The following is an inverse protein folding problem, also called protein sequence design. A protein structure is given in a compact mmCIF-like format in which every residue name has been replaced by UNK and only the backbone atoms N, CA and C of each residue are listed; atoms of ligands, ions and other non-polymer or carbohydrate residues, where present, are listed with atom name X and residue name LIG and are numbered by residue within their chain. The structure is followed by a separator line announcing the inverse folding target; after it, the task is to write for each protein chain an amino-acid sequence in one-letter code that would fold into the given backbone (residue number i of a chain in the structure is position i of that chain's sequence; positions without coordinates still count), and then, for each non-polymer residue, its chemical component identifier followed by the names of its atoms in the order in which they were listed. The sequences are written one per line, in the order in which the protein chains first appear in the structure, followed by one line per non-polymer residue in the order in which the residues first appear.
data_IF_228614859389
#
_entry.id   IF_228614859389
#
_cell.length_a   1.000
_cell.length_b   1.000
_cell.length_c   1.000
_cell.angle_alpha   90.00
_cell.angle_beta   90.00
_cell.angle_gamma   90.00
#
_symmetry.space_group_name_H-M   'P 1'
#
loop_
_entity.id
_entity.type
_entity.pdbx_description
1 polymer ?
#
# COMPACT_ATOMS: atom_id res chain seq x y z
N UNK A 1 -3.91 12.82 11.37
CA UNK A 1 -3.18 12.17 10.55
C UNK A 1 -3.20 10.25 10.92
N UNK A 2 -3.96 9.84 10.05
CA UNK A 2 -4.56 8.69 9.67
C UNK A 2 -3.22 7.45 9.25
N UNK A 3 -2.31 6.81 9.74
CA UNK A 3 -1.26 6.21 10.00
C UNK A 3 -1.64 4.31 9.40
N UNK A 4 -2.79 4.13 8.71
CA UNK A 4 -3.41 3.19 8.29
C UNK A 4 -2.56 2.52 7.05
N UNK A 5 -1.97 3.57 6.54
CA UNK A 5 -1.03 2.66 5.20
C UNK A 5 -0.20 2.34 5.78
N UNK A 6 0.24 2.87 6.72
CA UNK A 6 1.73 2.07 7.42
C UNK A 6 2.48 1.01 7.25
N UNK A 7 1.00 -0.07 7.73
CA UNK A 7 1.71 -1.77 7.65
C UNK A 7 1.75 -1.95 6.21
N UNK A 8 0.97 -1.47 5.54
CA UNK A 8 1.17 -1.51 3.49
C UNK A 8 2.83 -1.20 3.43
N UNK A 9 3.49 0.13 3.27
CA UNK A 9 4.50 0.75 3.06
C UNK A 9 5.36 -0.60 3.29
N UNK A 10 5.18 -1.78 4.50
CA UNK A 10 6.29 -2.74 4.78
C UNK A 10 6.23 -4.33 3.85
N UNK A 11 5.11 -3.83 2.84
CA UNK A 11 5.05 -5.38 2.15
C UNK A 11 6.32 -5.08 1.32
N UNK A 12 6.98 -6.34 1.11
CA UNK A 12 7.99 -6.71 0.38
C UNK A 12 7.40 -6.98 -1.61
N UNK A 13 6.07 -7.89 -1.14
CA UNK A 13 5.28 -8.33 -2.49
C UNK A 13 4.17 -7.99 -2.21
N UNK A 14 3.40 -8.51 -3.52
CA UNK A 14 2.00 -8.14 -3.85
C UNK A 14 1.30 -9.28 -3.30
N UNK A 15 1.51 -10.21 -3.29
CA UNK A 15 0.93 -11.10 -1.86
C UNK A 15 0.40 -11.03 -0.72
N UNK A 16 1.68 -10.18 0.12
CA UNK A 16 1.04 -9.80 1.44
C UNK A 16 0.81 -8.34 1.57
N UNK A 17 0.92 -7.62 0.20
CA UNK A 17 -0.03 -6.19 0.26
C UNK A 17 -1.72 -6.86 -0.12
N UNK A 18 -1.58 -7.73 -0.70
CA UNK A 18 -3.02 -8.36 -0.67
C UNK A 18 -3.49 -8.90 0.40
N UNK A 19 -2.91 -9.19 1.13
CA UNK A 19 -3.65 -10.02 2.97
C UNK A 19 -3.61 -8.84 4.02
N UNK A 20 -2.61 -8.22 3.65
CA UNK A 20 -2.65 -6.50 4.62
C UNK A 20 -3.82 -5.84 4.32
N UNK A 21 -4.00 -5.61 2.70
CA UNK A 21 -5.13 -4.99 2.25
C UNK A 21 -7.05 -5.99 2.99
N UNK A 22 -6.90 -7.16 2.70
CA UNK A 22 -7.99 -7.62 3.04
C UNK A 22 -8.18 -7.57 3.91
N UNK A 23 -6.87 -8.00 5.71
CA UNK A 23 -7.36 -8.17 6.65
C UNK A 23 -7.55 -6.47 6.96
N UNK A 24 -6.93 -5.59 6.61
CA UNK A 24 -7.83 -4.09 6.83
C UNK A 24 -8.83 -4.03 6.63
N UNK A 25 -9.41 -4.29 5.10
CA UNK A 25 -10.81 -3.68 5.37
C UNK A 25 -11.94 -4.54 5.48
N UNK A 26 -11.59 -5.81 5.86
CA UNK A 26 -12.10 -6.71 6.80
C UNK A 26 -13.05 -6.41 7.89
N UNK A 27 -12.61 -5.16 8.36
CA UNK A 27 -13.32 -4.22 9.69
C UNK A 27 -14.15 -3.30 9.47
N UNK A 28 -14.57 -2.90 7.67
CA UNK A 28 -15.14 -2.59 7.44
C UNK A 28 -16.09 -2.82 6.39
N UNK A 29 -16.08 -4.40 5.73
CA UNK A 29 -16.60 -4.90 5.26
C UNK A 29 -15.99 -5.94 4.34
N UNK A 30 -16.95 -6.44 3.49
CA UNK A 30 -16.13 -7.22 2.49
C UNK A 30 -16.05 -7.06 1.13
N UNK A 31 -14.72 -7.44 0.56
CA UNK A 31 -14.37 -6.83 -0.92
C UNK A 31 -14.87 -7.45 -1.83
N UNK A 32 -15.86 -6.47 -2.64
CA UNK A 32 -15.66 -7.28 -3.96
C UNK A 32 -14.91 -7.16 -4.88
N UNK A 33 -13.67 -6.53 -5.21
CA UNK A 33 -13.01 -6.42 -5.78
C UNK A 33 -11.64 -6.16 -5.41
N UNK A 34 -10.22 -7.00 -5.50
CA UNK A 34 -9.02 -5.88 -4.99
C UNK A 34 -7.90 -6.32 -6.74
N UNK A 35 -7.92 -5.43 -7.52
CA UNK A 35 -6.38 -5.61 -8.24
C UNK A 35 -5.32 -5.16 -7.93
N UNK A 36 -4.19 -5.43 -7.89
CA UNK A 36 -2.83 -5.22 -7.77
C UNK A 36 -2.10 -4.64 -8.57
N UNK A 37 -1.84 -4.06 -8.94
CA UNK A 37 -0.41 -3.51 -10.29
C UNK A 37 0.72 -2.79 -9.56
N UNK A 38 1.65 -4.03 -9.79
CA UNK A 38 3.04 -3.25 -9.38
C UNK A 38 3.30 -2.98 -10.53
N UNK A 39 3.65 -1.33 -10.26
CA UNK A 39 4.49 -0.59 -10.80
C UNK A 39 6.18 -0.44 -10.64
N UNK A 40 6.79 -0.74 -11.51
CA UNK A 40 8.47 -0.42 -11.06
C UNK A 40 8.56 1.16 -11.87
N UNK A 41 8.67 1.99 -10.91
CA UNK A 41 9.35 3.19 -11.91
C UNK A 41 10.96 4.11 -11.37
N UNK A 42 11.49 3.56 -11.92
CA UNK A 42 12.84 4.56 -11.94
C UNK A 42 13.34 4.00 -10.79
N UNK A 43 13.19 2.77 -10.89
CA UNK A 43 14.38 2.60 -9.18
C UNK A 43 13.25 2.48 -7.83
N UNK A 44 12.18 2.39 -8.44
CA UNK A 44 11.07 2.22 -7.04
C UNK A 44 10.38 1.48 -7.71
N UNK A 45 9.95 0.50 -6.52
CA UNK A 45 8.79 -0.73 -6.85
C UNK A 45 7.59 0.08 -5.71
N UNK A 46 6.20 1.01 -7.27
CA UNK A 46 5.15 0.80 -6.42
C UNK A 46 4.59 -0.32 -6.55
N UNK A 47 3.42 -0.16 -5.31
CA UNK A 47 2.34 -0.67 -6.26
C UNK A 47 0.49 0.20 -6.16
N UNK A 48 0.16 -0.14 -7.07
CA UNK A 48 -1.09 0.34 -7.37
C UNK A 48 -2.27 -0.35 -7.22
N UNK A 49 -2.85 -0.53 -6.01
CA UNK A 49 -3.92 -0.94 -5.73
C UNK A 49 -5.59 -0.75 -5.47
N UNK A 50 -6.40 -1.61 -6.48
CA UNK A 50 -7.67 -0.92 -7.17
C UNK A 50 -8.68 -1.77 -6.36
N UNK A 51 -9.35 -0.91 -5.50
CA UNK A 51 -10.29 -1.78 -4.49
C UNK A 51 -11.82 -1.74 -4.66
N UNK A 52 -12.51 -2.59 -4.20
CA UNK A 52 -13.72 -2.12 -4.22
C UNK A 52 -14.77 -2.50 -3.06
N UNK A 53 -15.17 -2.34 -2.32
CA UNK A 53 -16.30 -2.96 -1.03
C UNK A 53 -17.85 -3.60 -2.15
N UNK A 54 -18.47 -3.78 -1.03
CA UNK A 54 -19.73 -4.29 -1.82
C UNK A 54 -20.20 -3.80 -1.69
N UNK A 55 -20.82 -2.73 -0.71
CA UNK A 55 -21.18 -1.68 -0.22
C UNK A 55 -20.68 -0.46 -0.54
N UNK A 56 -21.50 1.03 -0.69
CA UNK A 56 -21.31 2.18 -0.93
C UNK A 56 -20.52 3.36 0.30
N UNK A 57 -21.77 2.76 1.16
CA UNK A 57 -21.15 2.92 3.00
C UNK A 57 -19.40 2.59 3.13
N UNK A 58 -19.19 1.66 3.01
CA UNK A 58 -17.95 0.42 3.23
C UNK A 58 -16.91 1.93 2.79
N UNK A 59 -16.93 1.53 1.13
CA UNK A 59 -16.11 2.35 0.61
C UNK A 59 -15.70 4.05 1.14
N UNK A 60 -16.95 4.44 1.44
CA UNK A 60 -16.62 6.02 2.12
C UNK A 60 -16.06 6.24 3.55
N UNK A 61 -16.23 4.80 4.38
CA UNK A 61 -15.77 4.75 5.55
C UNK A 61 -14.17 4.45 5.31
N UNK A 62 -14.24 3.52 4.42
CA UNK A 62 -12.45 3.29 4.05
C UNK A 62 -11.61 4.88 3.55
N UNK A 63 -12.34 5.04 2.70
CA UNK A 63 -11.95 6.48 1.69
C UNK A 63 -11.48 7.39 3.27
N UNK A 64 -12.18 7.63 4.50
CA UNK A 64 -11.98 8.43 5.15
C UNK A 64 -11.20 8.34 6.27
N UNK A 65 -10.64 6.79 6.51
CA UNK A 65 -10.22 6.37 7.77
C UNK A 65 -8.65 6.42 6.47
N UNK A 66 -8.67 5.62 5.48
CA UNK A 66 -7.04 6.08 5.02
C UNK A 66 -6.75 7.09 4.28
N UNK A 67 -7.83 7.91 3.90
CA UNK A 67 -7.82 9.20 3.18
C UNK A 67 -7.31 8.82 1.58
N UNK A 68 -7.57 7.87 0.97
CA UNK A 68 -7.90 7.43 -0.47
C UNK A 68 -8.68 7.98 -1.90
N UNK A 69 -8.47 8.23 -2.91
CA UNK A 69 -9.38 8.66 -3.25
C UNK A 69 -10.11 8.08 -4.52
N UNK A 70 -11.41 7.91 -4.73
CA UNK A 70 -12.36 7.06 -5.72
C UNK A 70 -11.66 7.52 -7.71
N UNK A 71 -11.55 6.77 -8.05
CA UNK A 71 -11.24 6.69 -9.71
C UNK A 71 -12.15 5.64 -10.69
N UNK A 72 -12.88 6.29 -11.09
CA UNK A 72 -13.40 5.48 -12.19
C UNK A 72 -14.89 4.27 -11.43
N UNK A 73 -14.75 4.40 -10.13
CA UNK A 73 -15.90 3.94 -9.38
C UNK A 73 -14.81 2.75 -8.67
N UNK A 74 -13.54 2.69 -9.14
CA UNK A 74 -13.01 2.06 -7.66
C UNK A 74 -11.72 3.37 -6.93
N UNK A 75 -11.51 2.45 -5.30
CA UNK A 75 -10.65 3.08 -4.96
C UNK A 75 -9.19 2.71 -4.77
N UNK A 76 -8.16 3.77 -5.10
CA UNK A 76 -7.16 3.67 -5.49
C UNK A 76 -6.24 4.02 -4.39
N UNK A 77 -5.05 3.13 -4.17
CA UNK A 77 -4.39 2.97 -3.05
C UNK A 77 -3.08 2.73 -3.71
N UNK A 78 -1.69 3.74 -3.64
CA UNK A 78 -0.36 3.59 -4.05
C UNK A 78 0.69 3.84 -3.05
N UNK A 79 0.93 2.17 -2.84
CA UNK A 79 2.16 2.14 -2.08
C UNK A 79 3.11 2.07 -2.60
N UNK A 80 4.10 2.52 -1.74
CA UNK A 80 5.61 2.03 -2.07
C UNK A 80 5.96 0.59 -1.13
N UNK A 81 6.36 -0.12 -2.44
CA UNK A 81 6.84 -1.74 -1.99
C UNK A 81 8.26 -1.31 -1.99
N UNK A 82 9.15 -2.05 -0.67
CA UNK A 82 10.19 -2.42 -0.72
C UNK A 82 11.12 -2.75 -1.41
N UNK A 83 11.94 -1.96 -2.02
CA UNK A 83 12.74 -2.52 -3.08
C UNK A 83 14.05 -3.08 -2.82
N UNK A 84 13.88 -4.53 -2.67
CA UNK A 84 14.86 -5.25 -2.59
C UNK A 84 16.33 -4.84 -3.10
N UNK A 85 17.07 -4.18 -2.11
CA UNK A 85 18.36 -3.54 -2.19
C UNK A 85 18.32 -1.99 -2.60
N UNK A 86 19.15 -1.28 -1.73
CA UNK A 86 20.37 -0.96 -1.30
C UNK A 86 19.86 -0.37 0.50
N UNK A 87 20.33 -1.42 1.38
CA UNK A 87 21.41 -0.92 2.68
C UNK A 87 22.46 -0.56 2.11
N UNK A 88 22.52 0.55 1.88
CA UNK A 88 23.88 1.42 1.58
C UNK A 88 23.94 2.61 2.52
N UNK A 89 24.31 1.67 3.97
CA UNK A 89 24.41 2.74 5.24
C UNK A 89 26.21 2.62 4.70
N UNK A 90 26.18 3.81 3.67
CA UNK A 90 27.36 4.52 4.03
C UNK A 90 28.30 5.07 5.19
N UNK A 91 28.44 4.48 6.49
CA UNK A 91 29.06 4.05 7.54
C UNK A 91 30.50 4.00 6.70
N UNK A 92 31.48 4.84 6.14
CA UNK A 92 32.95 5.14 6.53
C UNK A 92 33.17 6.09 7.33
N UNK A 93 33.09 5.49 8.20
CA UNK A 93 34.00 5.96 9.88
C UNK A 93 35.28 5.89 9.10
N UNK A 94 36.13 6.33 8.07
CA UNK A 94 37.30 6.46 8.27
C UNK A 94 38.17 6.65 9.70
N UNK A 95 38.76 6.30 10.33
CA UNK A 95 40.07 6.08 11.23
C UNK A 95 40.79 6.53 10.36
N UNK A 96 41.61 7.60 10.68
CA UNK A 96 42.95 7.95 11.27
C UNK A 96 43.20 9.23 11.85
N UNK A 97 44.24 8.57 12.44
CA UNK A 97 45.23 8.91 13.56
C UNK A 97 45.63 10.43 13.82
#
# INVERSE_FOLDING_TARGET
MNNALEPLKNCADVSTLRSALYSLCSRFGSIARLDILAAGQAGKRQALCFLRMDSPEQERELMSELGVGRFGGDLVVIVDLRTGGSANSLNVSAEAL
#
